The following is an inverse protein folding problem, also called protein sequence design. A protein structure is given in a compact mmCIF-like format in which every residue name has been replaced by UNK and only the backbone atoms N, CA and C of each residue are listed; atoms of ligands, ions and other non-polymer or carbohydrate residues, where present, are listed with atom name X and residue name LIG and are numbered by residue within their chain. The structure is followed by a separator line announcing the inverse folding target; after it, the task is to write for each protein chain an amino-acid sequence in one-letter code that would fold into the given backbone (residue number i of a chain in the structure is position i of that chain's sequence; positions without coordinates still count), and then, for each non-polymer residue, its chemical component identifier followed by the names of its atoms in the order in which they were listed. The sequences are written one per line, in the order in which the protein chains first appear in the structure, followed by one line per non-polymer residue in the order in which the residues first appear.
data_IF_369175488840
#
_entry.id   IF_369175488840
#
_cell.length_a   1.000
_cell.length_b   1.000
_cell.length_c   1.000
_cell.angle_alpha   90.00
_cell.angle_beta   90.00
_cell.angle_gamma   90.00
#
_symmetry.space_group_name_H-M   'P 1'
#
loop_
_entity.id
_entity.type
_entity.pdbx_description
1 polymer ?
#
# COMPACT_ATOMS: atom_id res chain seq x y z
N UNK A 1 -14.94 6.16 -11.42
CA UNK A 1 -14.92 6.26 -10.24
C UNK A 1 -14.47 7.37 -9.15
N UNK A 2 -14.90 7.14 -7.72
CA UNK A 2 -14.64 8.08 -6.89
C UNK A 2 -13.38 7.53 -6.26
N UNK A 3 -12.22 8.42 -5.95
CA UNK A 3 -11.22 8.11 -5.50
C UNK A 3 -11.49 9.09 -4.03
N UNK A 4 -10.85 8.14 -2.77
CA UNK A 4 -10.53 8.74 -1.38
C UNK A 4 -9.23 7.92 -1.13
N UNK A 5 -8.46 9.23 -0.48
CA UNK A 5 -7.00 9.15 0.34
C UNK A 5 -7.07 8.68 1.83
N UNK A 6 -6.75 8.34 2.07
CA UNK A 6 -6.53 7.73 3.75
C UNK A 6 -5.55 6.87 4.24
N UNK A 7 -4.50 7.98 4.73
CA UNK A 7 -3.26 7.83 4.80
C UNK A 7 -2.54 7.99 6.53
N UNK A 8 -1.48 7.58 6.83
CA UNK A 8 -0.82 8.18 8.05
C UNK A 8 -0.51 9.76 7.68
N UNK A 9 -0.05 10.54 9.05
CA UNK A 9 0.15 11.36 8.78
C UNK A 9 1.59 11.53 9.08
N UNK A 10 2.05 10.57 8.80
CA UNK A 10 3.74 10.08 9.29
C UNK A 10 4.34 8.78 9.02
N UNK A 11 5.49 8.99 8.90
CA UNK A 11 6.06 7.90 8.58
C UNK A 11 6.14 6.29 9.30
N UNK A 12 5.62 5.10 8.95
CA UNK A 12 4.93 4.01 9.50
C UNK A 12 6.21 3.02 8.61
N UNK A 13 7.16 3.37 8.52
CA UNK A 13 8.66 1.78 7.86
C UNK A 13 8.01 0.78 9.26
N UNK A 14 8.37 -0.39 9.00
CA UNK A 14 8.80 -1.24 10.22
C UNK A 14 7.14 -1.85 11.10
N UNK A 15 5.96 -1.10 10.69
CA UNK A 15 5.02 -1.17 11.33
C UNK A 15 4.18 -2.70 11.06
N UNK A 16 4.39 -3.49 10.17
CA UNK A 16 3.63 -4.74 9.58
C UNK A 16 2.11 -4.35 9.52
N UNK A 17 1.34 -5.20 9.88
CA UNK A 17 -0.21 -5.03 9.62
C UNK A 17 -0.68 -4.48 11.39
N UNK A 18 0.04 -3.86 12.35
CA UNK A 18 0.22 -3.53 13.43
C UNK A 18 -1.21 -2.35 13.57
N UNK A 19 -2.08 -2.41 14.76
CA UNK A 19 -3.21 -1.84 14.35
C UNK A 19 -3.43 -1.22 15.71
N UNK A 20 -3.76 0.03 15.87
CA UNK A 20 -3.97 0.61 17.12
C UNK A 20 -4.86 0.30 18.31
N UNK A 21 -4.42 -0.92 19.09
CA UNK A 21 -5.37 -1.82 19.65
C UNK A 21 -5.53 -0.70 21.00
N UNK A 22 -6.96 -0.42 21.68
CA UNK A 22 -7.44 0.27 22.65
C UNK A 22 -6.48 1.99 22.93
N UNK A 23 -6.05 2.37 21.65
CA UNK A 23 -6.27 3.91 21.74
C UNK A 23 -6.77 4.82 20.70
N UNK A 24 -7.28 6.31 21.24
CA UNK A 24 -7.79 7.00 20.38
C UNK A 24 -6.59 7.17 19.00
N UNK A 25 -7.68 7.32 18.10
CA UNK A 25 -7.06 7.60 16.77
C UNK A 25 -7.55 8.75 16.02
N UNK A 26 -7.11 9.87 15.44
CA UNK A 26 -7.38 10.67 15.39
C UNK A 26 -7.35 10.92 13.93
N UNK A 27 -8.50 11.49 13.25
CA UNK A 27 -8.56 11.47 11.62
C UNK A 27 -8.50 13.00 11.54
N UNK A 28 -8.02 13.81 10.32
CA UNK A 28 -8.24 14.79 9.93
C UNK A 28 -8.67 14.66 8.64
N UNK A 29 -9.43 15.34 8.09
CA UNK A 29 -9.37 15.86 6.59
C UNK A 29 -8.49 16.99 6.02
N UNK A 30 -7.66 17.01 5.40
CA UNK A 30 -6.70 17.30 4.81
C UNK A 30 -6.53 18.09 3.41
N UNK A 31 -5.88 19.19 2.54
CA UNK A 31 -6.10 19.34 1.44
C UNK A 31 -5.51 18.63 0.14
N UNK A 32 -6.48 18.43 -0.57
CA UNK A 32 -6.22 17.36 -1.89
C UNK A 32 -4.96 17.88 -2.79
N UNK A 33 -4.08 17.58 -3.59
CA UNK A 33 -3.30 18.21 -4.54
C UNK A 33 -4.18 18.02 -6.13
N UNK A 34 -5.12 17.00 -6.12
CA UNK A 34 -5.95 16.83 -7.18
C UNK A 34 -7.19 17.50 -6.51
N UNK A 35 -7.69 17.87 -7.73
CA UNK A 35 -9.61 17.88 -7.99
C UNK A 35 -10.09 16.67 -7.45
N UNK A 36 -11.33 16.75 -7.05
CA UNK A 36 -12.05 15.68 -6.70
C UNK A 36 -11.44 14.66 -5.86
N UNK A 37 -10.40 14.58 -5.05
CA UNK A 37 -10.19 13.72 -4.26
C UNK A 37 -10.46 14.38 -3.24
N UNK A 38 -11.11 13.32 -2.26
CA UNK A 38 -10.85 13.38 -0.57
C UNK A 38 -9.79 12.82 -0.06
N UNK A 39 -8.83 13.94 1.00
CA UNK A 39 -7.82 13.12 1.15
C UNK A 39 -8.06 13.51 3.36
N UNK A 40 -7.83 11.99 3.99
CA UNK A 40 -7.61 12.06 5.22
C UNK A 40 -6.01 11.75 5.60
N UNK A 41 -5.95 12.49 7.05
CA UNK A 41 -4.83 11.91 7.46
C UNK A 41 -5.13 11.24 8.64
N UNK A 42 -4.43 10.26 8.88
CA UNK A 42 -5.00 9.34 10.16
C UNK A 42 -3.15 9.45 11.43
N UNK A 43 -3.77 9.66 12.02
CA UNK A 43 -2.99 9.34 13.20
C UNK A 43 -2.00 8.35 13.55
N UNK A 44 -1.82 7.45 13.10
CA UNK A 44 -2.16 5.64 13.47
C UNK A 44 -1.45 5.09 12.59
N UNK A 45 -1.31 3.94 12.12
CA UNK A 45 -0.90 3.14 11.31
C UNK A 45 -1.71 2.78 10.09
N UNK A 46 -0.89 2.23 8.80
CA UNK A 46 -1.53 1.95 7.53
C UNK A 46 -2.73 1.09 7.47
N UNK A 47 -2.93 0.20 8.52
CA UNK A 47 -3.66 -0.62 8.56
C UNK A 47 -5.38 0.14 9.50
N UNK A 48 -4.74 1.11 10.09
CA UNK A 48 -6.06 1.84 10.95
C UNK A 48 -6.30 2.69 9.61
N UNK A 49 -5.28 3.25 8.67
CA UNK A 49 -6.00 3.91 7.70
C UNK A 49 -6.87 3.32 7.05
N UNK A 50 -6.82 2.17 6.49
CA UNK A 50 -7.55 1.10 6.04
C UNK A 50 -8.67 1.08 6.87
N UNK A 51 -8.62 0.44 7.99
CA UNK A 51 -9.87 0.22 8.60
C UNK A 51 -10.85 1.87 9.54
N UNK A 52 -10.20 2.69 8.94
CA UNK A 52 -11.17 4.27 9.42
C UNK A 52 -11.75 4.26 7.85
N UNK A 53 -11.10 4.56 6.99
CA UNK A 53 -11.60 4.60 5.75
C UNK A 53 -12.53 3.47 5.12
N UNK A 54 -12.70 2.36 5.32
CA UNK A 54 -13.65 1.48 5.12
C UNK A 54 -14.51 1.47 5.95
N UNK A 55 -14.68 1.68 6.89
CA UNK A 55 -15.58 1.33 7.93
C UNK A 55 -16.34 2.17 8.58
N UNK A 56 -15.42 3.85 8.49
CA UNK A 56 -16.49 5.28 9.42
C UNK A 56 -16.12 6.44 8.66
N UNK A 57 -15.41 6.46 7.54
CA UNK A 57 -15.19 7.70 6.43
C UNK A 57 -16.14 7.22 5.42
N UNK A 58 -16.00 6.14 4.50
CA UNK A 58 -16.66 6.27 3.18
C UNK A 58 -17.73 5.41 3.88
N UNK A 59 -18.90 6.21 3.04
CA UNK A 59 -20.73 5.94 2.95
C UNK A 59 -20.97 4.70 2.56
N UNK A 60 -20.03 4.52 1.43
CA UNK A 60 -20.29 3.21 0.27
C UNK A 60 -19.49 1.89 0.46
N UNK A 61 -19.45 0.97 -0.04
CA UNK A 61 -18.42 0.12 -0.37
C UNK A 61 -17.46 0.29 -1.54
N UNK A 62 -16.37 -0.35 -1.08
CA UNK A 62 -14.89 -0.49 -1.40
C UNK A 62 -15.03 -1.29 -2.35
N UNK A 63 -15.04 -1.22 -3.93
CA UNK A 63 -14.26 -1.81 -4.84
C UNK A 63 -13.06 -2.49 -4.56
N UNK A 64 -11.87 -1.89 -4.34
CA UNK A 64 -10.77 -1.84 -4.27
C UNK A 64 -9.87 -0.75 -3.42
N UNK A 65 -8.94 -1.63 -2.29
CA UNK A 65 -7.86 -1.03 -1.51
C UNK A 65 -6.28 -0.86 -2.99
N UNK A 66 -5.93 0.36 -2.80
CA UNK A 66 -4.80 0.35 -3.47
C UNK A 66 -3.74 0.93 -2.09
N UNK A 67 -2.52 0.27 -2.04
CA UNK A 67 -1.96 0.49 -0.83
C UNK A 67 -0.48 0.88 -1.38
N UNK A 68 0.45 2.37 -1.26
CA UNK A 68 1.63 2.72 -1.96
C UNK A 68 1.21 3.60 -2.52
N UNK A 69 2.84 4.09 -3.37
CA UNK A 69 3.74 3.41 -3.58
C UNK A 69 4.81 3.52 -2.57
N UNK A 70 5.31 2.20 -1.98
CA UNK A 70 6.37 2.27 -0.97
C UNK A 70 7.70 2.77 -2.01
N UNK A 71 8.67 3.45 -1.51
CA UNK A 71 10.08 3.81 -1.81
C UNK A 71 10.42 2.46 -0.94
N UNK A 72 11.11 1.62 -1.65
CA UNK A 72 11.88 0.10 -1.34
C UNK A 72 10.99 -1.43 -1.43
N UNK A 73 11.81 -2.18 -2.07
CA UNK A 73 10.60 -3.01 -2.09
C UNK A 73 10.35 -3.95 -1.18
N UNK A 74 9.21 -4.62 -1.11
CA UNK A 74 8.43 -5.30 -0.42
C UNK A 74 8.55 -6.84 -1.00
N UNK A 75 9.28 -7.43 -0.73
CA UNK A 75 9.85 -8.91 -1.63
C UNK A 75 9.97 -9.56 -0.44
N UNK A 76 9.66 -10.94 -0.90
CA UNK A 76 10.03 -11.74 0.03
C UNK A 76 9.83 -11.95 1.92
N UNK A 77 10.48 -11.68 2.78
CA UNK A 77 10.25 -11.72 4.33
C UNK A 77 9.79 -10.42 4.63
N UNK A 78 10.51 -9.69 4.09
CA UNK A 78 10.30 -8.00 3.98
C UNK A 78 8.83 -7.71 3.94
N UNK A 79 8.02 -8.61 3.62
CA UNK A 79 6.30 -8.08 3.13
C UNK A 79 5.96 -8.49 4.68
N UNK A 80 6.44 -9.31 5.23
CA UNK A 80 5.55 -9.47 6.90
C UNK A 80 6.35 -7.58 7.77
N UNK A 81 7.02 -6.79 7.84
CA UNK A 81 7.43 -5.97 8.21
C UNK A 81 6.43 -5.01 7.87
N UNK A 82 6.17 -4.61 6.63
CA UNK A 82 5.59 -3.35 5.73
C UNK A 82 4.16 -3.04 5.87
N UNK A 83 4.18 -1.78 6.12
CA UNK A 83 3.11 -1.20 6.63
C UNK A 83 1.94 -1.12 5.30
N UNK A 84 2.88 -0.77 3.98
CA UNK A 84 2.50 -1.18 2.83
C UNK A 84 1.95 -1.90 2.38
N UNK A 85 2.66 -3.26 2.64
CA UNK A 85 1.58 -4.88 2.84
C UNK A 85 0.63 -4.98 3.58
N UNK A 86 1.09 -4.88 4.64
CA UNK A 86 0.09 -4.64 6.09
C UNK A 86 -1.01 -3.92 6.00
N UNK A 87 -1.55 -3.01 5.48
CA UNK A 87 -2.49 -2.09 4.74
C UNK A 87 -3.20 -2.81 3.81
N UNK A 88 -3.00 -3.57 3.00
CA UNK A 88 -3.35 -4.32 1.70
C UNK A 88 -3.53 -6.10 2.47
N UNK A 89 -3.12 -6.23 3.55
CA UNK A 89 -3.40 -7.51 4.09
C UNK A 89 -5.01 -7.25 4.25
N UNK A 90 -4.69 -6.08 5.32
CA UNK A 90 -6.12 -5.69 6.36
C UNK A 90 -7.42 -5.67 5.61
N UNK A 91 -7.36 -5.08 4.09
CA UNK A 91 -8.11 -4.76 3.24
C UNK A 91 -8.73 -6.04 2.57
N UNK A 92 -7.49 -6.82 2.72
CA UNK A 92 -8.27 -8.35 2.38
C UNK A 92 -8.56 -8.72 3.25
N UNK A 93 -8.66 -8.93 4.26
CA UNK A 93 -8.87 -9.75 5.73
C UNK A 93 -10.44 -9.40 5.50
N UNK A 94 -10.75 -7.72 5.86
CA UNK A 94 -12.07 -7.14 5.76
C UNK A 94 -12.67 -7.36 3.94
N UNK A 95 -12.40 -8.24 3.54
CA UNK A 95 -12.98 -8.87 2.22
C UNK A 95 -13.07 -8.06 0.95
N UNK A 96 -12.08 -6.81 0.95
CA UNK A 96 -11.64 -5.88 -0.16
C UNK A 96 -10.93 -6.70 -1.09
N UNK A 97 -10.88 -6.42 -2.37
CA UNK A 97 -9.97 -6.60 -3.41
C UNK A 97 -9.04 -5.51 -2.82
N UNK A 98 -7.31 -5.90 -2.65
CA UNK A 98 -6.32 -4.71 -1.88
C UNK A 98 -4.67 -5.43 -3.09
N UNK A 99 -4.74 -4.44 -3.68
CA UNK A 99 -2.88 -4.13 -4.02
C UNK A 99 -1.89 -3.14 -3.53
N UNK A 100 -0.99 -4.09 -3.25
CA UNK A 100 0.56 -3.58 -2.42
C UNK A 100 1.46 -2.77 -3.42
N UNK A 101 1.88 -1.15 -3.74
CA UNK A 101 2.64 -1.45 -4.59
C UNK A 101 3.98 -1.08 -4.15
N UNK A 102 4.94 -1.17 -4.63
CA UNK A 102 6.44 -0.82 -3.99
C UNK A 102 7.20 -0.68 -5.20
N UNK A 103 8.59 -0.31 -5.23
CA UNK A 103 9.24 0.66 -6.21
C UNK A 103 10.79 0.56 -5.79
N UNK A 104 12.06 0.45 -5.86
CA UNK A 104 13.48 0.90 -5.75
C UNK A 104 13.30 2.59 -5.19
N UNK A 105 14.05 2.83 -4.55
CA UNK A 105 14.03 3.55 -3.72
C UNK A 105 15.20 4.93 -4.31
N UNK A 106 16.07 4.18 -4.98
CA UNK A 106 17.14 4.72 -6.06
C UNK A 106 16.91 5.00 -7.22
N UNK A 107 16.43 5.09 -7.97
CA UNK A 107 16.31 6.22 -8.76
C UNK A 107 14.56 6.32 -8.94
N UNK A 108 14.23 7.18 -9.52
CA UNK A 108 12.98 7.97 -9.83
C UNK A 108 12.71 6.72 -11.29
N UNK A 109 11.64 6.11 -11.25
CA UNK A 109 11.07 5.42 -12.18
C UNK A 109 10.33 6.45 -13.07
N UNK A 110 9.93 6.44 -14.30
CA UNK A 110 9.27 7.23 -15.32
C UNK A 110 8.16 7.44 -13.98
N UNK A 111 7.57 8.39 -13.70
CA UNK A 111 6.23 8.38 -12.94
C UNK A 111 5.04 8.21 -13.81
N UNK A 112 5.31 8.36 -14.59
CA UNK A 112 3.67 8.05 -16.17
C UNK A 112 4.17 7.00 -16.71
N UNK A 113 4.85 6.20 -16.61
CA UNK A 113 5.11 4.14 -16.59
C UNK A 113 4.59 3.70 -15.67
N UNK A 114 4.81 4.07 -14.48
CA UNK A 114 4.71 3.70 -13.15
C UNK A 114 3.16 3.74 -12.74
N UNK A 115 2.42 4.82 -13.09
CA UNK A 115 1.23 5.54 -13.22
C UNK A 115 0.28 4.07 -13.95
N UNK A 116 0.57 4.32 -15.04
CA UNK A 116 0.16 3.61 -16.24
C UNK A 116 -0.68 2.31 -16.34
N UNK A 117 0.35 0.97 -15.41
CA UNK A 117 0.67 0.13 -14.72
C UNK A 117 0.07 -0.01 -14.17
N UNK A 118 0.17 0.80 -12.87
CA UNK A 118 -1.14 1.08 -11.44
C UNK A 118 -2.44 0.93 -12.16
N UNK A 119 -2.65 2.12 -13.20
CA UNK A 119 -3.73 2.01 -13.43
C UNK A 119 -4.49 0.56 -14.17
N UNK A 120 -3.61 0.11 -14.87
CA UNK A 120 -4.22 -1.16 -15.79
C UNK A 120 -4.24 -1.83 -14.83
N UNK A 121 -3.50 -2.66 -13.83
CA UNK A 121 -3.86 -3.48 -12.98
C UNK A 121 -4.90 -3.31 -11.96
N UNK A 122 -5.53 -1.46 -11.59
CA UNK A 122 -6.41 -1.23 -10.61
C UNK A 122 -7.44 -1.62 -11.83
N UNK A 123 -7.99 -1.21 -12.61
CA UNK A 123 -8.87 -1.38 -13.31
C UNK A 123 -9.13 -2.82 -13.67
N UNK A 124 -8.48 -3.90 -13.89
CA UNK A 124 -8.57 -5.35 -14.01
C UNK A 124 -8.69 -5.56 -12.78
N UNK A 125 -8.73 -5.24 -11.69
CA UNK A 125 -9.08 -6.00 -9.81
C UNK A 125 -10.25 -5.57 -10.43
N UNK A 126 -10.89 -4.12 -10.58
CA UNK A 126 -12.02 -3.64 -10.51
C UNK A 126 -13.12 -4.22 -11.38
N UNK A 127 -12.60 -4.53 -12.82
CA UNK A 127 -13.98 -5.22 -13.72
C UNK A 127 -13.81 -6.72 -14.07
N UNK A 128 -12.72 -7.21 -13.32
CA UNK A 128 -12.32 -9.00 -13.74
C UNK A 128 -13.31 -9.62 -12.67
N UNK A 129 -13.81 -10.82 -12.68
CA UNK A 129 -14.01 -11.81 -11.78
C UNK A 129 -13.17 -12.16 -10.72
N UNK A 130 -11.85 -11.26 -10.09
CA UNK A 130 -11.25 -11.13 -9.30
C UNK A 130 -12.06 -11.47 -7.65
N UNK A 131 -11.81 -12.05 -6.83
CA UNK A 131 -12.86 -12.87 -5.70
C UNK A 131 -12.71 -11.95 -4.76
N UNK A 132 -13.81 -11.27 -3.56
CA UNK A 132 -13.41 -10.32 -3.00
C UNK A 132 -12.39 -11.00 -2.20
N UNK A 133 -11.68 -9.82 -1.46
CA UNK A 133 -10.87 -10.79 -0.29
C UNK A 133 -9.75 -11.19 -0.63
N UNK A 134 -9.50 -10.80 -2.51
CA UNK A 134 -8.06 -10.99 -2.93
C UNK A 134 -6.92 -10.43 -2.91
N UNK A 135 -5.43 -10.23 -2.26
CA UNK A 135 -4.38 -9.54 -2.22
C UNK A 135 -3.10 -9.46 -3.60
N UNK A 136 -3.04 -9.25 -3.67
CA UNK A 136 -2.01 -9.04 -4.51
C UNK A 136 -0.55 -7.67 -4.20
N UNK A 137 0.59 -8.36 -4.44
CA UNK A 137 1.81 -7.23 -3.74
C UNK A 137 3.04 -6.91 -5.27
N UNK A 138 2.82 -5.78 -5.69
CA UNK A 138 3.51 -5.51 -7.01
C UNK A 138 4.72 -4.95 -6.54
N UNK A 139 5.90 -5.31 -7.18
CA UNK A 139 7.27 -4.76 -6.82
C UNK A 139 7.49 -4.05 -8.55
N UNK A 140 7.91 -2.68 -8.77
CA UNK A 140 8.61 -2.27 -10.01
C UNK A 140 10.09 -2.46 -9.52
N UNK A 141 10.80 -2.65 -10.37
CA UNK A 141 11.92 -3.37 -10.42
C UNK A 141 12.64 -1.53 -11.00
N UNK A 142 14.08 -1.15 -10.51
CA UNK A 142 14.91 -0.34 -11.10
C UNK A 142 15.42 -0.57 -12.42
N UNK A 143 14.45 0.33 -13.72
CA UNK A 143 14.52 -0.14 -14.75
C UNK A 143 14.49 1.07 -15.57
N UNK A 144 15.22 1.78 -16.43
CA UNK A 144 15.17 3.17 -17.37
C UNK A 144 14.21 3.04 -18.37
N UNK A 145 13.59 4.17 -18.13
CA UNK A 145 11.77 4.77 -19.25
C UNK A 145 11.74 3.50 -20.19
N UNK A 146 10.79 2.76 -20.43
CA UNK A 146 10.50 2.00 -21.34
C UNK A 146 10.87 0.46 -21.18
N UNK A 147 12.01 0.01 -19.93
CA UNK A 147 11.78 -0.74 -19.68
C UNK A 147 11.01 -2.11 -19.05
N UNK A 148 9.61 -2.08 -18.91
CA UNK A 148 8.88 -2.56 -18.50
C UNK A 148 8.60 -3.66 -19.43
N UNK A 149 8.34 -4.72 -19.48
CA UNK A 149 7.95 -5.70 -20.73
C UNK A 149 6.93 -6.41 -20.57
N UNK A 150 6.33 -6.16 -19.33
CA UNK A 150 5.23 -7.08 -18.67
C UNK A 150 4.87 -7.35 -17.43
N UNK A 151 4.26 -8.00 -16.59
CA UNK A 151 3.68 -8.28 -15.42
C UNK A 151 4.01 -9.80 -15.24
N UNK A 152 4.52 -10.39 -14.34
CA UNK A 152 4.85 -11.67 -13.85
C UNK A 152 4.69 -12.03 -12.57
N UNK A 153 3.73 -13.05 -12.08
CA UNK A 153 3.82 -13.64 -11.18
C UNK A 153 4.44 -14.50 -10.80
N UNK A 154 5.15 -14.52 -9.41
CA UNK A 154 6.40 -15.32 -8.90
C UNK A 154 5.86 -15.38 -7.83
N UNK A 155 6.28 -16.35 -6.82
CA UNK A 155 6.29 -17.02 -5.48
C UNK A 155 7.27 -16.36 -4.56
N UNK A 156 6.92 -15.98 -3.20
CA UNK A 156 8.20 -15.24 -2.72
C UNK A 156 9.48 -15.67 -2.32
N UNK A 157 10.24 -15.68 -2.40
CA UNK A 157 11.96 -15.83 -2.51
C UNK A 157 11.98 -16.46 -0.88
N UNK A 158 12.79 -17.79 -0.78
CA UNK A 158 12.91 -17.85 0.60
C UNK A 158 14.44 -17.43 1.10
N UNK A 159 14.73 -16.03 1.53
CA UNK A 159 15.66 -15.09 1.97
C UNK A 159 15.46 -15.10 3.79
N UNK A 160 16.99 -15.22 4.36
CA UNK A 160 16.94 -14.53 5.57
C UNK A 160 16.35 -13.21 5.52
N UNK A 161 15.95 -12.02 6.68
CA UNK A 161 15.79 -10.67 7.37
C UNK A 161 17.06 -10.47 7.80
N UNK A 162 17.74 -9.96 7.01
CA UNK A 162 18.86 -8.94 7.36
C UNK A 162 18.62 -7.82 7.74
N UNK A 163 18.94 -7.71 9.24
CA UNK A 163 19.17 -6.71 10.34
C UNK A 163 20.65 -6.51 10.91
N UNK A 164 21.03 -5.19 10.67
CA UNK A 164 22.00 -4.73 11.18
C UNK A 164 21.42 -3.96 12.61
N UNK A 165 22.14 -4.26 13.86
CA UNK A 165 21.86 -3.28 15.17
C UNK A 165 23.24 -3.04 15.79
N UNK A 166 22.96 -1.76 15.55
CA UNK A 166 23.88 -0.90 15.95
C UNK A 166 23.53 -0.32 17.90
N UNK A 167 24.46 -1.15 19.10
CA UNK A 167 24.03 -1.03 20.03
C UNK A 167 25.33 -0.01 20.61
N UNK A 168 24.66 1.63 21.04
CA UNK A 168 25.25 2.46 21.36
C UNK A 168 25.37 2.58 22.82
N UNK A 169 26.88 2.31 23.35
CA UNK A 169 26.71 2.37 24.81
C UNK A 169 26.70 3.66 25.42
N UNK A 170 25.56 3.38 26.36
CA UNK A 170 25.47 4.95 27.53
C UNK A 170 26.54 5.94 27.86
#
# INVERSE_FOLDING_TARGET
GEVTVVAPSGNQSGTGCSISFRKSVNVNQVPSRVDGVNCFAVRGTPADSVILGSKYILEEDVDVVISGINPGFNTSRNMFISGTFGAAIIASALGMRACAFSMDAVDPVDDFTVANVITAITNELICSDTPPGSLFNVNFPTIPVGGIKGVEGCAPARSELKMTVDLQSD
#
